data_IF_203202099736
#
_entry.id   IF_203202099736
#
_cell.length_a   1.000
_cell.length_b   1.000
_cell.length_c   1.000
_cell.angle_alpha   90.00
_cell.angle_beta   90.00
_cell.angle_gamma   90.00
#
_symmetry.space_group_name_H-M   'P 1'
#
loop_
_entity.id
_entity.type
_entity.pdbx_description
1 polymer ?
#
# COMPACT_ATOMS: atom_id res chain seq x y z
N UNK A 1 66.06 -45.84 -19.20
CA UNK A 1 65.22 -45.42 -20.24
C UNK A 1 63.69 -45.51 -19.63
N UNK A 2 62.82 -44.27 -19.59
CA UNK A 2 61.59 -44.28 -19.13
C UNK A 2 60.77 -44.98 -20.30
N UNK A 3 59.91 -45.44 -20.07
CA UNK A 3 58.48 -46.38 -20.73
C UNK A 3 57.28 -47.34 -20.01
N UNK A 4 56.27 -47.25 -19.36
CA UNK A 4 54.86 -46.10 -19.64
C UNK A 4 53.89 -46.77 -19.26
N UNK A 5 54.15 -46.63 -17.43
CA UNK A 5 52.82 -47.67 -16.76
C UNK A 5 51.30 -46.70 -17.09
N UNK A 6 50.33 -47.47 -17.74
CA UNK A 6 49.06 -47.14 -18.67
C UNK A 6 48.32 -46.63 -17.24
N UNK A 7 48.52 -45.43 -16.49
CA UNK A 7 47.19 -44.84 -15.87
C UNK A 7 45.96 -45.09 -16.62
N UNK A 8 45.01 -45.72 -16.17
CA UNK A 8 43.72 -45.09 -16.85
C UNK A 8 42.80 -44.81 -15.82
N UNK A 9 43.25 -43.04 -16.22
CA UNK A 9 42.38 -42.24 -15.61
C UNK A 9 40.77 -41.99 -16.64
N UNK A 10 40.18 -43.23 -15.86
CA UNK A 10 38.83 -43.16 -16.54
C UNK A 10 38.07 -41.27 -16.28
N UNK A 11 38.68 -40.79 -17.38
CA UNK A 11 37.59 -39.06 -17.69
C UNK A 11 36.46 -39.65 -17.51
N UNK A 12 35.98 -39.37 -16.53
CA UNK A 12 34.21 -39.05 -16.29
C UNK A 12 34.21 -38.04 -15.21
N UNK A 13 34.36 -36.91 -15.39
CA UNK A 13 33.50 -36.35 -16.06
C UNK A 13 32.20 -36.42 -14.72
N UNK A 14 32.36 -36.23 -13.94
CA UNK A 14 31.75 -36.35 -12.60
C UNK A 14 32.47 -34.64 -12.25
N UNK A 15 31.97 -33.85 -13.07
CA UNK A 15 30.77 -32.93 -13.72
C UNK A 15 30.03 -33.79 -12.37
N UNK A 16 30.27 -32.87 -11.25
CA UNK A 16 30.11 -31.52 -10.91
C UNK A 16 28.80 -31.07 -11.22
N UNK A 17 27.96 -32.06 -10.90
CA UNK A 17 26.96 -31.52 -10.78
C UNK A 17 26.92 -30.53 -9.21
N UNK A 18 27.58 -29.51 -9.35
CA UNK A 18 27.09 -28.39 -9.12
C UNK A 18 25.89 -27.99 -9.74
N UNK A 19 24.94 -28.17 -8.68
CA UNK A 19 23.47 -28.02 -8.68
C UNK A 19 23.40 -26.69 -8.68
N UNK A 20 24.11 -25.96 -10.26
CA UNK A 20 23.58 -24.59 -10.53
C UNK A 20 21.89 -24.95 -10.56
N UNK A 21 20.91 -24.52 -9.50
CA UNK A 21 19.75 -24.39 -9.55
C UNK A 21 19.88 -23.26 -10.83
N UNK A 22 19.47 -23.70 -11.76
CA UNK A 22 18.66 -22.56 -12.96
C UNK A 22 18.00 -22.14 -12.59
N UNK A 23 18.21 -20.79 -11.90
CA UNK A 23 16.98 -19.62 -11.55
C UNK A 23 16.12 -19.79 -12.89
N UNK A 24 15.04 -20.12 -12.55
CA UNK A 24 13.91 -19.90 -13.96
C UNK A 24 13.89 -18.66 -13.61
N UNK A 25 14.29 -18.01 -14.75
CA UNK A 25 13.36 -16.46 -14.48
C UNK A 25 12.17 -17.08 -14.57
N UNK A 26 11.29 -16.38 -14.37
CA UNK A 26 9.80 -15.89 -14.36
C UNK A 26 9.48 -15.09 -15.67
N UNK A 27 8.11 -15.25 -15.70
CA UNK A 27 7.22 -14.50 -16.88
C UNK A 27 7.91 -13.11 -16.62
N UNK A 28 8.06 -12.39 -15.46
CA UNK A 28 8.43 -10.39 -14.81
C UNK A 28 9.90 -10.25 -15.33
N UNK A 29 11.27 -11.49 -15.39
CA UNK A 29 12.19 -10.79 -16.07
C UNK A 29 11.97 -10.84 -17.86
N UNK A 30 11.27 -9.41 -17.73
CA UNK A 30 11.01 -9.12 -18.93
C UNK A 30 10.29 -7.16 -19.48
N UNK A 31 10.53 -7.10 -20.75
CA UNK A 31 10.09 -5.53 -20.90
C UNK A 31 8.68 -5.92 -21.86
N UNK A 32 7.59 -5.26 -21.23
CA UNK A 32 6.65 -5.18 -21.67
C UNK A 32 6.34 -3.59 -22.91
N UNK A 33 6.63 -3.67 -23.86
CA UNK A 33 6.46 -2.58 -24.85
C UNK A 33 5.15 -2.27 -25.49
N UNK A 34 4.22 -3.47 -26.10
CA UNK A 34 3.38 -3.53 -26.45
C UNK A 34 2.29 -4.17 -25.49
N UNK A 35 1.20 -3.86 -25.92
CA UNK A 35 -0.35 -4.29 -24.97
C UNK A 35 -0.33 -5.94 -24.86
N UNK A 36 -0.15 -6.29 -23.97
CA UNK A 36 -0.68 -8.15 -23.64
C UNK A 36 -1.78 -8.19 -22.63
N UNK A 37 -2.67 -9.67 -22.95
CA UNK A 37 -3.16 -9.71 -21.82
C UNK A 37 -2.84 -11.06 -21.41
N UNK A 38 -2.03 -11.32 -21.28
CA UNK A 38 -1.42 -12.68 -20.36
C UNK A 38 -0.59 -12.26 -19.06
N UNK A 39 -1.14 -13.20 -17.82
CA UNK A 39 -1.00 -12.94 -16.63
C UNK A 39 0.73 -13.05 -16.14
N UNK A 40 1.35 -11.90 -15.89
CA UNK A 40 2.66 -12.49 -15.43
C UNK A 40 3.29 -13.02 -14.08
N UNK A 41 3.77 -14.25 -13.79
CA UNK A 41 3.95 -14.79 -12.72
C UNK A 41 5.07 -14.92 -12.96
N UNK A 42 5.59 -14.08 -11.53
CA UNK A 42 7.07 -13.23 -11.62
C UNK A 42 7.34 -14.56 -10.66
N UNK A 43 9.14 -14.71 -10.21
CA UNK A 43 9.90 -15.77 -9.86
C UNK A 43 10.99 -14.45 -8.83
N UNK A 44 11.77 -15.25 -8.23
CA UNK A 44 12.48 -14.87 -7.36
C UNK A 44 13.77 -14.01 -8.32
N UNK A 45 13.66 -12.54 -7.45
CA UNK A 45 14.82 -11.59 -8.03
C UNK A 45 14.70 -11.32 -9.85
N UNK A 46 13.25 -11.32 -9.99
CA UNK A 46 12.92 -11.38 -11.84
C UNK A 46 12.90 -9.70 -11.49
N UNK A 47 12.76 -9.33 -12.77
CA UNK A 47 12.54 -7.64 -12.81
C UNK A 47 11.70 -7.11 -14.40
N UNK A 48 10.87 -6.55 -14.17
CA UNK A 48 9.80 -6.47 -15.02
C UNK A 48 9.74 -4.74 -15.13
N UNK A 49 9.81 -4.29 -16.60
CA UNK A 49 9.33 -2.91 -17.13
C UNK A 49 8.30 -3.11 -17.92
N UNK A 50 7.32 -1.79 -17.81
CA UNK A 50 6.08 -1.91 -18.37
C UNK A 50 6.37 -0.44 -19.31
N UNK A 51 6.48 -0.45 -20.42
CA UNK A 51 6.31 0.92 -21.11
C UNK A 51 4.64 1.29 -22.06
N UNK A 52 4.18 -0.09 -22.31
CA UNK A 52 2.89 -0.47 -22.93
C UNK A 52 2.48 -0.85 -22.26
N UNK A 53 1.04 -1.84 -22.15
CA UNK A 53 0.00 -2.32 -21.07
C UNK A 53 0.02 -3.48 -21.03
N UNK A 54 -0.28 -4.15 -19.36
CA UNK A 54 -0.70 -5.09 -19.41
C UNK A 54 -1.92 -4.96 -19.05
N UNK A 55 -3.34 -6.04 -19.31
CA UNK A 55 -4.50 -5.82 -19.04
C UNK A 55 -4.86 -7.05 -18.85
N UNK A 56 -5.70 -7.54 -17.51
CA UNK A 56 -6.54 -8.59 -17.27
C UNK A 56 -7.71 -8.19 -17.58
N UNK A 57 -8.53 -9.09 -18.78
CA UNK A 57 -10.36 -8.87 -18.56
C UNK A 57 -10.67 -10.27 -18.19
N UNK A 58 -11.35 -9.87 -17.19
CA UNK A 58 -11.68 -11.65 -16.20
C UNK A 58 -13.01 -11.98 -16.91
N UNK A 59 -12.93 -13.11 -18.49
CA UNK A 59 -13.97 -13.80 -19.13
C UNK A 59 -14.41 -14.94 -17.92
N UNK A 60 -13.58 -15.78 -16.99
CA UNK A 60 -13.71 -16.46 -16.69
C UNK A 60 -12.80 -17.02 -15.01
N UNK A 61 -12.81 -16.58 -14.07
CA UNK A 61 -11.64 -16.64 -12.85
C UNK A 61 -12.01 -15.96 -11.73
N UNK A 62 -12.15 -16.08 -10.44
CA UNK A 62 -12.46 -16.01 -9.50
C UNK A 62 -11.34 -14.47 -8.54
N UNK A 63 -10.12 -15.49 -9.24
CA UNK A 63 -8.66 -14.13 -8.52
C UNK A 63 -7.99 -13.77 -9.91
N UNK A 64 -8.22 -12.83 -10.29
CA UNK A 64 -7.91 -12.20 -11.39
C UNK A 64 -6.46 -11.16 -10.98
N UNK A 65 -4.96 -11.51 -11.53
CA UNK A 65 -4.11 -10.55 -10.68
C UNK A 65 -3.53 -9.99 -12.61
N UNK A 66 -2.91 -9.28 -12.71
CA UNK A 66 -2.08 -8.77 -13.52
C UNK A 66 -0.97 -8.80 -13.78
N UNK A 67 -0.06 -8.80 -12.35
CA UNK A 67 1.27 -9.46 -12.31
C UNK A 67 1.43 -9.93 -10.85
N UNK A 68 1.62 -10.68 -10.51
CA UNK A 68 1.73 -11.74 -9.38
C UNK A 68 3.21 -12.31 -8.88
N UNK A 69 3.45 -11.88 -7.91
CA UNK A 69 4.75 -11.88 -6.89
C UNK A 69 4.60 -12.19 -5.77
N UNK A 70 3.49 -13.71 -5.77
CA UNK A 70 2.78 -13.87 -4.37
C UNK A 70 4.12 -15.18 -4.61
N UNK A 71 4.77 -14.75 -2.68
CA UNK A 71 5.65 -15.75 -2.60
C UNK A 71 7.10 -15.47 -2.62
N UNK A 72 7.22 -14.65 -3.68
CA UNK A 72 8.65 -14.61 -4.43
C UNK A 72 9.64 -13.27 -2.98
N UNK A 73 10.76 -13.44 -3.41
CA UNK A 73 11.88 -12.37 -3.17
C UNK A 73 12.57 -11.23 -3.97
N UNK A 74 12.83 -10.40 -3.68
CA UNK A 74 13.41 -9.36 -4.66
C UNK A 74 13.08 -8.78 -6.10
N UNK A 75 11.53 -9.07 -6.14
CA UNK A 75 10.97 -9.18 -7.84
C UNK A 75 10.74 -7.47 -7.19
N UNK A 76 11.22 -6.78 -8.42
CA UNK A 76 11.39 -5.01 -9.11
C UNK A 76 10.15 -5.43 -10.23
N UNK A 77 9.51 -4.06 -9.96
CA UNK A 77 8.02 -3.72 -10.86
C UNK A 77 8.37 -1.91 -11.48
N UNK A 78 8.74 -1.94 -12.48
CA UNK A 78 8.97 -0.54 -13.00
C UNK A 78 8.01 -0.23 -14.38
N UNK A 79 7.41 0.70 -13.81
CA UNK A 79 6.36 1.17 -14.65
C UNK A 79 6.19 2.58 -15.29
N UNK A 80 7.22 2.68 -16.82
CA UNK A 80 7.29 3.87 -17.26
C UNK A 80 5.69 5.09 -17.32
N UNK A 81 6.07 6.44 -17.39
CA UNK A 81 5.27 7.21 -17.93
C UNK A 81 3.51 7.08 -18.92
N UNK A 82 4.36 5.81 -19.79
CA UNK A 82 3.28 5.71 -20.58
C UNK A 82 2.93 4.33 -20.49
N UNK A 83 3.46 3.71 -19.59
CA UNK A 83 2.98 2.08 -18.83
C UNK A 83 1.51 1.90 -18.15
N UNK A 84 0.93 0.99 -18.29
CA UNK A 84 -0.02 0.15 -17.26
C UNK A 84 -0.17 -0.74 -17.35
N UNK A 85 -0.59 -0.75 -16.01
CA UNK A 85 -0.63 -2.17 -15.45
C UNK A 85 -2.12 -2.26 -15.31
N UNK A 86 -3.29 -3.05 -15.30
CA UNK A 86 -5.03 -3.11 -14.93
C UNK A 86 -5.41 -4.20 -14.77
N UNK A 87 -6.27 -4.30 -14.02
CA UNK A 87 -7.16 -5.45 -14.18
C UNK A 87 -8.90 -4.26 -14.62
N UNK A 88 -9.60 -4.90 -15.58
CA UNK A 88 -10.72 -4.62 -15.42
C UNK A 88 -11.84 -6.06 -15.63
N UNK A 89 -12.68 -5.16 -14.67
CA UNK A 89 -14.15 -6.08 -14.27
C UNK A 89 -15.14 -5.66 -15.20
N UNK A 90 -15.54 -6.87 -16.48
CA UNK A 90 -16.50 -6.52 -17.12
C UNK A 90 -17.99 -7.07 -16.58
N UNK A 91 -18.23 -8.15 -15.77
CA UNK A 91 -19.13 -8.63 -15.23
C UNK A 91 -18.99 -8.31 -13.89
N UNK A 92 -20.45 -7.71 -13.07
CA UNK A 92 -20.63 -7.66 -11.74
C UNK A 92 -20.55 -8.99 -10.30
N UNK A 93 -19.89 -10.27 -10.95
CA UNK A 93 -19.83 -10.92 -10.47
C UNK A 93 -18.47 -11.43 -9.49
N UNK A 94 -17.40 -10.70 -10.06
CA UNK A 94 -15.72 -11.11 -9.80
C UNK A 94 -15.95 -10.47 -8.28
N UNK A 95 -14.75 -11.34 -7.40
CA UNK A 95 -14.49 -10.97 -5.95
C UNK A 95 -13.11 -10.14 -5.43
N UNK A 96 -12.17 -10.67 -6.72
CA UNK A 96 -10.88 -10.50 -6.34
C UNK A 96 -9.96 -9.66 -8.17
N UNK A 97 -9.59 -8.45 -7.76
CA UNK A 97 -9.62 -7.98 -9.05
C UNK A 97 -7.89 -7.35 -8.49
N UNK A 98 -6.81 -8.32 -8.80
CA UNK A 98 -5.83 -7.34 -8.41
C UNK A 98 -4.55 -6.40 -9.54
N UNK A 99 -4.44 -5.77 -9.91
CA UNK A 99 -2.94 -5.21 -10.47
C UNK A 99 -2.21 -5.97 -10.50
N UNK A 100 -1.21 -5.63 -9.29
CA UNK A 100 -0.10 -6.66 -8.40
C UNK A 100 -0.72 -7.18 -7.44
N UNK A 101 -0.58 -8.43 -6.83
CA UNK A 101 -0.31 -9.18 -5.70
C UNK A 101 1.19 -9.40 -5.21
N UNK A 102 1.32 -9.11 -3.55
CA UNK A 102 2.63 -9.17 -3.47
C UNK A 102 2.34 -10.08 -1.67
N UNK A 103 1.40 -10.95 -1.82
CA UNK A 103 1.39 -12.00 -0.89
C UNK A 103 2.38 -12.50 -0.40
N UNK A 104 2.86 -12.88 0.85
CA UNK A 104 3.97 -13.55 1.47
C UNK A 104 5.60 -12.56 0.42
N UNK A 105 5.51 -11.74 -0.30
CA UNK A 105 6.20 -10.96 -0.88
C UNK A 105 7.65 -10.56 0.24
N UNK A 106 8.49 -10.73 -0.31
CA UNK A 106 10.06 -10.19 0.69
C UNK A 106 10.71 -9.39 -0.76
N UNK A 107 11.08 -8.18 0.18
CA UNK A 107 11.82 -6.72 -0.65
C UNK A 107 10.92 -6.83 -2.08
N UNK A 108 9.88 -6.74 -2.45
CA UNK A 108 9.05 -6.32 -3.62
C UNK A 108 9.42 -4.70 -3.65
N UNK A 109 9.67 -4.70 -4.98
CA UNK A 109 10.27 -2.95 -5.40
C UNK A 109 8.95 -2.84 -6.17
N UNK A 110 8.16 -1.56 -5.99
CA UNK A 110 7.29 -1.11 -7.32
C UNK A 110 7.32 0.68 -7.73
N UNK A 111 8.11 0.66 -8.41
CA UNK A 111 8.80 2.35 -9.10
C UNK A 111 7.15 2.20 -10.22
N UNK A 112 6.54 3.46 -9.63
CA UNK A 112 5.68 3.56 -10.91
C UNK A 112 5.34 5.13 -11.28
N UNK A 113 5.11 5.70 -12.34
CA UNK A 113 5.71 7.06 -13.76
C UNK A 113 4.14 6.65 -14.38
N UNK A 114 3.42 5.56 -14.62
CA UNK A 114 2.45 5.46 -15.64
C UNK A 114 1.42 4.73 -14.65
N UNK A 115 0.58 3.97 -15.00
CA UNK A 115 -0.73 3.82 -13.97
C UNK A 115 -0.68 2.12 -13.85
N UNK A 116 -1.46 2.06 -12.79
CA UNK A 116 -1.46 1.09 -11.87
C UNK A 116 -2.91 0.89 -11.43
N UNK A 117 -3.66 -0.03 -12.10
CA UNK A 117 -5.50 0.63 -11.93
C UNK A 117 -6.07 -1.00 -11.86
N UNK A 118 -6.76 -1.08 -10.53
CA UNK A 118 -7.25 -2.15 -10.12
C UNK A 118 -9.23 -1.68 -10.49
N UNK A 119 -9.80 -2.58 -11.55
CA UNK A 119 -11.11 -2.46 -11.52
C UNK A 119 -11.93 -2.48 -9.98
N UNK A 120 -11.71 -2.91 -9.72
CA UNK A 120 -12.43 -3.43 -7.87
C UNK A 120 -11.35 -3.22 -7.32
N UNK A 121 -10.51 -4.57 -6.86
CA UNK A 121 -9.97 -5.01 -5.49
C UNK A 121 -8.68 -4.23 -4.88
N UNK A 122 -7.46 -4.90 -5.01
CA UNK A 122 -6.73 -3.94 -4.98
C UNK A 122 -5.43 -3.44 -6.49
N UNK A 123 -5.13 -2.37 -6.28
CA UNK A 123 -4.13 -1.61 -7.55
C UNK A 123 -2.87 -2.33 -6.47
N UNK A 124 -2.39 -2.42 -5.34
CA UNK A 124 -1.30 -3.36 -5.06
C UNK A 124 -1.91 -4.00 -3.96
N UNK A 125 -2.38 -5.10 -3.73
CA UNK A 125 -2.34 -5.91 -2.51
C UNK A 125 -0.99 -6.89 -1.90
N UNK A 126 -0.45 -6.37 -0.70
CA UNK A 126 0.28 -6.88 0.18
C UNK A 126 -0.26 -7.66 1.67
N UNK A 127 -0.31 -8.72 1.40
CA UNK A 127 -0.78 -9.62 2.85
C UNK A 127 0.72 -10.27 2.85
N UNK A 128 0.58 -10.51 4.27
CA UNK A 128 1.87 -11.19 4.53
C UNK A 128 3.41 -11.15 4.09
N UNK A 129 3.36 -9.94 4.14
CA UNK A 129 4.44 -9.07 2.89
C UNK A 129 5.47 -8.17 3.72
N UNK A 130 7.00 -8.13 3.56
CA UNK A 130 7.80 -7.88 4.10
C UNK A 130 8.80 -7.07 3.18
N UNK A 131 9.09 -5.67 3.75
CA UNK A 131 10.18 -5.02 3.30
C UNK A 131 9.33 -4.62 1.72
N UNK A 132 8.25 -3.99 1.84
CA UNK A 132 8.07 -3.78 0.49
C UNK A 132 8.01 -2.27 0.41
N UNK A 133 8.71 -1.80 -0.71
CA UNK A 133 8.82 -0.69 -0.91
C UNK A 133 8.19 -0.13 -2.31
N UNK A 134 6.96 0.84 -2.47
CA UNK A 134 6.40 1.72 -3.35
C UNK A 134 6.86 2.88 -3.70
N UNK A 135 7.09 3.09 -4.71
CA UNK A 135 7.47 4.83 -5.12
C UNK A 135 6.57 4.85 -6.16
N UNK A 136 5.22 5.83 -6.05
CA UNK A 136 4.49 6.29 -6.87
C UNK A 136 4.92 7.74 -7.26
N UNK A 137 5.58 7.52 -8.22
CA UNK A 137 6.47 8.78 -9.08
C UNK A 137 5.35 10.03 -9.52
N UNK A 138 6.06 11.14 -9.74
CA UNK A 138 5.12 12.75 -9.88
C UNK A 138 3.63 12.09 -10.97
N UNK A 139 4.25 11.57 -11.95
CA UNK A 139 3.07 11.39 -13.12
C UNK A 139 1.91 10.21 -13.16
N UNK A 140 2.74 9.27 -11.98
CA UNK A 140 2.61 8.02 -11.81
C UNK A 140 0.98 7.96 -11.06
N UNK A 141 -0.10 7.19 -11.53
CA UNK A 141 -1.60 7.03 -11.13
C UNK A 141 -1.27 5.45 -10.18
N UNK A 142 -1.94 5.72 -9.19
CA UNK A 142 -2.15 4.03 -8.33
C UNK A 142 -3.76 4.30 -8.12
N UNK A 143 -4.94 3.63 -8.85
CA UNK A 143 -5.73 3.74 -8.23
C UNK A 143 -6.81 2.42 -8.34
N UNK A 144 -8.46 2.72 -7.88
CA UNK A 144 -9.08 2.06 -8.08
C UNK A 144 -10.26 2.48 -8.14
N UNK A 145 -11.90 1.84 -8.78
CA UNK A 145 -12.88 2.81 -9.01
C UNK A 145 -13.51 3.08 -8.05
N UNK A 146 -13.74 4.65 -7.97
CA UNK A 146 -14.45 5.55 -7.27
C UNK A 146 -15.48 5.19 -7.78
N UNK A 147 -16.32 5.40 -6.50
CA UNK A 147 -17.88 5.27 -6.32
C UNK A 147 -18.39 3.75 -6.68
N UNK A 148 -17.46 2.61 -6.47
CA UNK A 148 -17.98 1.28 -6.58
C UNK A 148 -18.40 0.65 -6.14
N UNK A 149 -19.01 0.37 -5.35
CA UNK A 149 -19.04 -0.81 -3.86
C UNK A 149 -18.23 -2.23 -3.64
N UNK A 150 -17.27 -2.71 -3.00
CA UNK A 150 -16.81 -3.69 -2.85
C UNK A 150 -15.15 -3.06 -3.65
N UNK A 151 -14.87 -2.24 -4.26
CA UNK A 151 -13.58 -1.79 -4.52
C UNK A 151 -12.75 -1.22 -2.89
N UNK A 152 -11.63 -2.35 -2.62
CA UNK A 152 -11.05 -2.18 -1.66
C UNK A 152 -10.31 -1.25 -1.61
N UNK A 153 -8.74 -1.30 -2.00
CA UNK A 153 -7.68 -0.45 -1.68
C UNK A 153 -7.10 -0.02 -2.92
N UNK A 154 -6.02 1.26 -3.06
CA UNK A 154 -5.05 1.13 -3.78
C UNK A 154 -3.77 0.91 -3.38
N UNK A 155 -3.52 1.18 -2.11
CA UNK A 155 -2.08 0.45 -1.41
C UNK A 155 -2.54 -0.34 -0.59
N UNK A 156 -1.86 -1.44 -0.36
CA UNK A 156 -1.85 -2.28 1.51
C UNK A 156 -1.91 -3.16 1.51
N UNK A 157 -2.37 -3.84 2.76
CA UNK A 157 -2.88 -5.11 3.40
C UNK A 157 -3.21 -5.76 4.50
N UNK A 158 -2.73 -6.57 5.11
CA UNK A 158 -2.73 -7.08 6.35
C UNK A 158 -1.47 -7.98 6.83
N UNK A 159 -1.12 -8.06 8.01
CA UNK A 159 0.25 -8.56 8.60
C UNK A 159 1.79 -8.18 8.04
N UNK A 160 1.70 -6.79 7.16
CA UNK A 160 3.08 -6.13 6.44
C UNK A 160 3.86 -5.94 7.89
N UNK A 161 4.90 -6.53 7.36
CA UNK A 161 6.14 -6.27 8.49
C UNK A 161 6.08 -7.13 9.73
N UNK A 162 4.71 -8.15 9.21
CA UNK A 162 4.78 -8.97 10.58
C UNK A 162 4.20 -10.98 10.03
N UNK A 163 4.88 -10.99 8.98
CA UNK A 163 4.95 -12.25 8.15
C UNK A 163 5.63 -13.00 8.92
N UNK A 164 5.41 -14.51 9.03
CA UNK A 164 5.77 -15.57 9.65
C UNK A 164 7.35 -15.76 9.11
N UNK A 165 7.52 -15.24 7.83
CA UNK A 165 8.57 -15.98 6.72
C UNK A 165 9.80 -14.98 6.88
N UNK A 166 9.79 -13.34 7.31
CA UNK A 166 10.86 -12.62 7.47
C UNK A 166 11.72 -13.27 8.94
N UNK A 167 12.75 -13.56 8.36
CA UNK A 167 13.95 -14.33 8.70
C UNK A 167 14.38 -13.35 9.49
N UNK A 168 14.60 -12.13 9.25
CA UNK A 168 15.48 -11.16 9.31
C UNK A 168 15.26 -10.04 10.61
N UNK A 169 16.30 -9.81 11.95
CA UNK A 169 16.28 -9.13 12.95
C UNK A 169 15.44 -7.48 12.85
N UNK A 170 15.10 -7.31 11.27
CA UNK A 170 14.29 -6.26 10.88
C UNK A 170 13.29 -6.24 10.11
N UNK A 171 12.32 -7.23 10.13
CA UNK A 171 11.24 -6.95 9.43
C UNK A 171 10.08 -5.51 8.95
N UNK A 172 10.31 -5.16 7.91
CA UNK A 172 9.49 -3.43 7.24
C UNK A 172 8.44 -4.26 7.14
N UNK A 173 6.99 -2.85 6.79
CA UNK A 173 5.81 -3.36 6.19
C UNK A 173 6.04 -2.52 5.08
N UNK A 174 5.02 -2.04 4.79
CA UNK A 174 5.28 -0.99 3.48
C UNK A 174 5.93 0.12 4.11
N UNK A 175 7.12 0.83 3.12
CA UNK A 175 7.42 2.14 2.17
C UNK A 175 6.83 2.44 1.47
N UNK A 176 6.58 3.63 1.56
CA UNK A 176 5.06 3.97 0.39
C UNK A 176 5.90 5.44 0.22
N UNK A 177 6.23 5.72 -0.82
CA UNK A 177 6.63 7.01 -1.34
C UNK A 177 5.72 7.80 -2.50
N UNK A 178 4.76 8.62 -2.17
CA UNK A 178 4.35 9.13 -2.90
C UNK A 178 4.00 10.69 -3.41
N UNK A 179 4.61 10.99 -4.85
CA UNK A 179 4.63 12.31 -5.56
C UNK A 179 3.87 12.29 -6.53
N UNK A 180 3.02 11.33 -6.82
CA UNK A 180 1.94 11.23 -7.98
C UNK A 180 0.65 11.33 -7.14
N UNK A 181 -0.46 10.70 -7.82
CA UNK A 181 -1.78 10.59 -7.60
C UNK A 181 -2.15 8.67 -7.20
N UNK A 182 -2.25 9.02 -5.87
CA UNK A 182 -3.28 7.43 -5.10
C UNK A 182 -4.34 7.81 -4.52
N UNK A 183 -5.59 6.78 -5.91
CA UNK A 183 -7.03 7.17 -5.34
C UNK A 183 -7.50 5.50 -5.23
N UNK A 184 -8.75 5.93 -4.58
CA UNK A 184 -9.66 4.54 -4.28
C UNK A 184 -11.25 4.90 -3.75
N UNK A 185 -12.18 4.31 -3.61
CA UNK A 185 -13.36 4.27 -3.38
C UNK A 185 -13.77 3.65 -2.14
N UNK A 186 -12.88 3.02 -1.51
CA UNK A 186 -12.70 2.56 -0.17
C UNK A 186 -11.44 3.29 0.90
N UNK A 187 -10.45 2.48 0.51
CA UNK A 187 -9.05 2.60 1.47
C UNK A 187 -7.89 3.25 -0.02
N UNK A 188 -7.68 4.56 0.12
CA UNK A 188 -6.58 5.13 -0.76
C UNK A 188 -5.56 4.05 -0.23
N UNK A 189 -4.97 4.09 1.05
CA UNK A 189 -3.89 3.33 1.92
C UNK A 189 -4.31 2.54 3.38
N UNK A 190 -4.46 1.31 3.25
CA UNK A 190 -4.81 0.23 4.28
C UNK A 190 -3.82 -0.35 4.95
N UNK A 191 -3.55 -0.45 5.85
CA UNK A 191 -2.86 -1.35 6.67
C UNK A 191 -3.43 -2.15 7.83
N UNK A 192 -3.36 -3.48 8.09
CA UNK A 192 -3.99 -4.15 9.28
C UNK A 192 -5.00 -4.74 8.76
N UNK A 193 -6.09 -4.65 10.50
CA UNK A 193 -7.60 -5.82 9.96
C UNK A 193 -7.61 -6.14 11.78
N UNK A 194 -8.16 -7.42 11.73
CA UNK A 194 -8.80 -7.39 12.93
C UNK A 194 -7.24 -7.82 13.87
N UNK A 195 -6.66 -8.00 15.66
CA UNK A 195 -5.75 -7.94 16.15
C UNK A 195 -4.76 -9.00 15.63
N UNK A 196 -5.30 -10.03 15.24
CA UNK A 196 -4.59 -11.29 14.49
C UNK A 196 -3.59 -10.80 13.28
N UNK A 197 -4.02 -9.47 12.60
CA UNK A 197 -3.55 -8.72 11.02
C UNK A 197 -2.54 -7.77 11.50
N UNK A 198 -2.27 -7.97 12.54
CA UNK A 198 -1.35 -6.38 12.73
C UNK A 198 -0.78 -6.52 11.73
N UNK A 199 -0.11 -5.28 11.14
CA UNK A 199 0.89 -4.59 10.21
C UNK A 199 1.60 -3.93 10.81
N UNK A 200 2.91 -4.07 10.98
CA UNK A 200 3.99 -3.33 11.60
C UNK A 200 5.07 -2.41 10.69
N UNK A 201 5.85 -1.28 10.89
CA UNK A 201 6.84 -0.70 10.51
C UNK A 201 6.26 -0.25 9.00
N UNK A 202 4.85 0.32 8.70
CA UNK A 202 4.13 0.77 7.52
C UNK A 202 4.67 2.69 7.71
N UNK A 203 5.80 3.00 6.77
CA UNK A 203 6.15 4.26 6.64
C UNK A 203 5.24 4.76 5.46
N UNK A 204 4.84 5.98 5.47
CA UNK A 204 3.71 6.73 4.26
C UNK A 204 4.25 8.04 4.15
N UNK A 205 5.61 8.19 2.87
CA UNK A 205 5.69 9.78 2.72
C UNK A 205 4.66 10.37 1.35
N UNK A 206 4.11 11.30 1.75
CA UNK A 206 3.38 12.15 0.75
C UNK A 206 4.38 13.30 0.31
N UNK A 207 4.94 13.19 -0.56
CA UNK A 207 5.63 14.58 -1.17
C UNK A 207 4.72 15.93 -1.73
N UNK A 208 5.45 16.76 -1.57
CA UNK A 208 4.99 17.62 -2.39
C UNK A 208 4.42 17.61 -3.79
N UNK A 209 3.46 18.01 -4.22
CA UNK A 209 2.55 17.42 -5.53
C UNK A 209 1.71 16.25 -5.64
N UNK A 210 2.17 15.41 -4.36
CA UNK A 210 1.62 13.94 -4.00
C UNK A 210 0.06 14.42 -3.49
N UNK A 211 -0.51 13.66 -3.86
CA UNK A 211 -2.22 13.26 -3.47
C UNK A 211 -2.41 12.15 -3.12
N UNK A 212 -3.06 11.73 -2.21
CA UNK A 212 -3.62 10.54 -1.74
C UNK A 212 -4.86 10.69 -1.37
N UNK A 213 -6.13 10.06 -1.74
CA UNK A 213 -7.30 10.43 -2.25
C UNK A 213 -8.39 9.12 -1.88
N UNK A 214 -9.37 9.22 -1.14
CA UNK A 214 -10.30 8.27 -0.58
C UNK A 214 -11.56 8.88 -1.15
N UNK A 215 -12.74 8.34 -1.97
CA UNK A 215 -13.98 8.42 -1.09
C UNK A 215 -14.63 8.23 0.17
N UNK A 216 -14.01 7.10 0.49
CA UNK A 216 -14.58 6.96 2.29
C UNK A 216 -13.39 6.93 3.51
N UNK A 217 -12.61 6.19 3.21
CA UNK A 217 -10.94 6.42 3.90
C UNK A 217 -9.64 6.37 3.73
N UNK A 218 -9.31 7.92 3.86
CA UNK A 218 -8.36 7.59 3.31
C UNK A 218 -6.72 6.84 3.45
N UNK A 219 -5.99 7.49 4.47
CA UNK A 219 -4.94 6.58 5.52
C UNK A 219 -5.72 5.62 6.41
N UNK A 220 -5.91 4.49 6.59
CA UNK A 220 -6.62 3.85 7.74
C UNK A 220 -5.72 2.42 7.56
N UNK A 221 -5.51 2.62 9.11
CA UNK A 221 -4.78 1.64 9.94
C UNK A 221 -5.31 1.37 10.83
N UNK A 222 -5.46 -0.36 11.10
CA UNK A 222 -6.35 -1.06 11.94
C UNK A 222 -5.11 -2.09 12.88
N UNK A 223 -5.20 -2.08 13.96
CA UNK A 223 -4.16 -2.93 14.89
C UNK A 223 -2.61 -2.87 14.33
N UNK A 224 -1.96 -1.86 13.46
CA UNK A 224 -0.72 -1.06 13.11
C UNK A 224 0.27 -1.31 14.62
N UNK A 225 1.18 -1.42 14.10
CA UNK A 225 2.75 -0.95 15.59
C UNK A 225 4.02 -0.12 14.56
N UNK A 226 4.04 0.55 15.43
CA UNK A 226 5.17 1.36 14.43
C UNK A 226 5.21 1.85 12.72
N UNK A 227 4.34 2.82 13.51
CA UNK A 227 3.08 3.44 12.26
C UNK A 227 4.08 4.74 11.97
N UNK A 228 4.10 5.02 10.91
CA UNK A 228 5.32 6.60 10.37
C UNK A 228 4.41 7.17 9.18
N UNK A 229 3.82 8.44 9.68
CA UNK A 229 2.98 9.29 8.49
C UNK A 229 3.67 10.38 8.15
N UNK A 230 4.48 10.90 7.27
CA UNK A 230 4.75 12.38 6.73
C UNK A 230 4.05 12.75 5.78
N UNK A 231 3.83 13.93 5.76
CA UNK A 231 2.47 14.81 4.93
C UNK A 231 3.67 16.18 4.81
N UNK A 232 3.91 15.90 3.59
CA UNK A 232 5.27 16.90 3.02
C UNK A 232 4.94 18.51 2.68
N UNK A 233 4.78 19.55 3.08
CA UNK A 233 4.61 20.93 2.70
C UNK A 233 3.69 20.50 1.28
N UNK A 234 2.94 21.42 0.64
CA UNK A 234 2.36 20.96 -0.60
C UNK A 234 1.59 19.73 -1.02
N UNK A 235 1.77 18.90 0.01
CA UNK A 235 1.03 17.13 -0.03
C UNK A 235 0.04 17.11 0.34
N UNK A 236 -1.37 16.35 -0.36
CA UNK A 236 -2.85 16.43 0.05
C UNK A 236 -3.46 14.84 0.43
N UNK A 237 -3.55 14.60 1.69
CA UNK A 237 -4.42 13.52 2.30
C UNK A 237 -5.74 13.88 2.29
N UNK A 238 -6.90 13.45 1.30
CA UNK A 238 -8.43 13.46 1.44
C UNK A 238 -9.25 12.69 1.34
N UNK A 239 -10.31 12.91 2.08
CA UNK A 239 -11.57 11.82 1.99
C UNK A 239 -12.68 12.72 1.60
N UNK A 240 -12.86 12.27 0.21
CA UNK A 240 -14.10 13.57 -0.60
C UNK A 240 -15.34 12.92 0.21
N UNK A 241 -15.99 11.99 0.57
CA UNK A 241 -16.77 11.77 0.52
C UNK A 241 -16.88 10.51 1.95
N UNK A 242 -16.30 10.74 3.23
CA UNK A 242 -16.70 10.18 3.70
C UNK A 242 -15.38 10.50 4.77
N UNK A 243 -15.40 9.61 6.00
CA UNK A 243 -15.03 9.89 7.11
C UNK A 243 -13.25 9.52 7.48
N UNK A 244 -12.22 10.39 8.09
CA UNK A 244 -10.87 9.76 8.50
C UNK A 244 -9.91 10.08 7.29
N UNK A 245 -9.48 11.32 6.38
CA UNK A 245 -7.94 11.74 5.77
C UNK A 245 -6.93 10.61 6.36
N UNK A 246 -7.03 10.68 7.67
CA UNK A 246 -6.30 9.72 8.69
C UNK A 246 -6.45 9.32 9.93
N UNK A 247 -6.69 7.76 9.93
CA UNK A 247 -6.87 7.46 11.02
C UNK A 247 -6.87 5.76 11.44
N UNK A 248 -5.92 6.20 12.48
CA UNK A 248 -5.50 4.59 13.13
C UNK A 248 -6.00 4.19 14.58
N UNK A 249 -6.51 3.29 14.64
CA UNK A 249 -7.18 2.58 15.27
C UNK A 249 -6.91 1.18 15.77
N UNK A 250 -6.84 1.37 17.51
CA UNK A 250 -6.17 0.40 17.89
C UNK A 250 -4.47 -0.06 17.78
N UNK A 251 -4.01 0.89 17.75
CA UNK A 251 -2.75 1.24 16.89
C UNK A 251 -1.87 1.56 17.58
N UNK A 252 -0.54 1.28 17.80
CA UNK A 252 0.81 1.68 18.37
C UNK A 252 1.59 2.23 17.97
N UNK A 253 2.42 3.19 18.73
CA UNK A 253 3.82 3.67 18.06
C UNK A 253 3.26 4.62 17.32
N UNK A 254 2.70 5.48 16.91
CA UNK A 254 2.54 6.16 16.15
C UNK A 254 2.95 7.37 15.97
N UNK A 255 3.48 7.80 14.86
CA UNK A 255 4.43 9.64 14.54
C UNK A 255 3.21 10.03 13.08
N UNK A 256 2.89 10.87 13.08
CA UNK A 256 1.96 11.72 12.39
C UNK A 256 2.87 13.44 12.32
N UNK A 257 3.69 13.31 11.23
CA UNK A 257 4.04 14.71 10.50
C UNK A 257 3.46 15.30 9.50
N UNK A 258 2.99 16.63 9.68
CA UNK A 258 1.85 16.77 9.22
C UNK A 258 2.68 18.43 8.80
N UNK A 259 3.13 19.09 7.53
CA UNK A 259 3.33 20.10 6.89
C UNK A 259 2.57 20.14 5.51
N UNK A 260 1.90 19.79 4.74
CA UNK A 260 0.69 19.76 4.24
C UNK A 260 -0.58 19.42 4.69
N UNK A 261 -1.69 19.20 3.98
CA UNK A 261 -3.07 19.11 4.22
C UNK A 261 -3.61 17.82 4.58
N UNK A 262 -4.20 17.82 5.50
CA UNK A 262 -5.33 16.76 5.71
C UNK A 262 -6.05 16.77 6.44
N UNK A 263 -7.33 16.35 5.17
CA UNK A 263 -8.61 16.68 5.23
C UNK A 263 -9.72 15.46 5.09
N UNK A 264 -11.14 15.68 5.41
CA UNK A 264 -11.99 14.36 5.47
C UNK A 264 -13.37 15.67 5.31
N UNK A 265 -14.25 15.61 4.41
CA UNK A 265 -15.84 15.83 4.12
C UNK A 265 -16.46 15.20 5.11
N UNK A 266 -17.61 15.37 5.99
CA UNK A 266 -18.59 14.88 6.28
C UNK A 266 -19.25 14.38 5.57
N UNK A 267 -19.72 13.40 4.96
CA UNK A 267 -20.57 12.48 3.80
C UNK A 267 -21.56 11.53 4.76
N UNK A 268 -21.03 11.20 5.60
CA UNK A 268 -22.31 10.58 6.55
C UNK A 268 -23.20 11.24 7.03
N UNK A 269 -24.83 11.48 6.42
CA UNK A 269 -25.84 11.86 7.16
C UNK A 269 -26.96 10.83 7.06
N UNK A 270 -27.26 10.85 8.06
CA UNK A 270 -28.49 10.03 8.60
C UNK A 270 -29.81 10.15 7.27
N UNK A 271 -30.64 9.09 7.04
CA UNK A 271 -31.86 9.74 6.49
C UNK A 271 -32.41 10.98 6.27
N UNK A 272 -32.46 11.83 7.43
CA UNK A 272 -32.50 13.10 7.86
C UNK A 272 -32.14 14.45 7.13
N UNK A 273 -30.50 13.92 6.62
CA UNK A 273 -29.49 14.95 6.24
C UNK A 273 -28.45 15.34 7.95
N UNK A 274 -28.58 14.43 8.40
CA UNK A 274 -28.11 14.98 9.91
C UNK A 274 -27.16 14.21 10.03
N UNK A 275 -25.43 15.04 10.16
CA UNK A 275 -24.43 14.15 10.46
C UNK A 275 -24.56 12.64 11.54
N UNK A 276 -24.13 11.33 10.61
CA UNK A 276 -23.67 10.41 11.30
C UNK A 276 -22.66 10.03 12.18
N UNK A 277 -21.83 10.00 13.00
CA UNK A 277 -21.01 9.82 13.47
C UNK A 277 -19.91 10.34 12.93
N UNK A 278 -19.66 11.92 13.61
CA UNK A 278 -19.28 12.94 13.55
C UNK A 278 -17.85 12.78 12.42
N UNK A 279 -17.22 13.00 11.37
CA UNK A 279 -16.14 12.98 10.72
C UNK A 279 -15.57 13.31 11.74
N UNK A 280 -14.32 13.44 10.93
CA UNK A 280 -12.64 13.94 11.84
C UNK A 280 -11.65 13.37 10.46
N UNK A 281 -10.74 14.80 10.54
CA UNK A 281 -9.67 14.60 9.33
C UNK A 281 -8.50 13.49 10.18
N UNK A 282 -8.24 13.69 11.80
CA UNK A 282 -7.48 12.25 12.20
C UNK A 282 -8.00 11.81 13.40
N UNK A 283 -8.32 10.51 13.36
CA UNK A 283 -8.98 9.48 14.01
C UNK A 283 -7.71 8.99 14.71
N UNK A 284 -7.98 8.64 15.93
CA UNK A 284 -7.21 7.90 16.97
C UNK A 284 -7.89 7.35 18.32
N UNK A 285 -7.95 5.80 17.71
CA UNK A 285 -9.35 5.52 18.76
C UNK A 285 -8.26 3.65 19.21
N UNK A 286 -8.71 3.93 20.61
CA UNK A 286 -7.72 3.11 21.22
C UNK A 286 -6.18 2.72 20.84
N UNK A 287 -5.68 3.91 20.73
CA UNK A 287 -4.17 4.58 20.13
C UNK A 287 -2.96 4.34 21.45
N UNK A 288 -2.05 4.11 21.06
CA UNK A 288 -1.14 4.13 22.15
C UNK A 288 0.17 4.68 21.69
N UNK A 289 0.94 5.59 22.15
CA UNK A 289 2.40 6.32 21.93
C UNK A 289 2.29 6.95 20.89
N UNK A 290 1.78 8.01 20.74
CA UNK A 290 1.12 9.17 19.63
C UNK A 290 1.95 9.76 19.40
N UNK A 291 2.43 10.82 18.66
CA UNK A 291 3.19 11.39 18.85
C UNK A 291 2.95 12.11 17.03
N UNK A 292 1.81 13.56 17.70
CA UNK A 292 1.51 14.17 16.19
C UNK A 292 1.88 15.96 16.14
N UNK A 293 2.73 16.08 15.05
CA UNK A 293 3.24 17.31 15.28
C UNK A 293 2.39 17.90 13.75
N UNK A 294 2.12 18.92 13.89
CA UNK A 294 1.45 19.47 12.70
C UNK A 294 1.62 21.01 12.60
N UNK A 295 2.51 21.10 11.63
CA UNK A 295 2.53 22.94 10.89
C UNK A 295 2.23 22.79 9.80
N UNK A 296 1.48 21.80 8.88
CA UNK A 296 0.38 22.03 8.11
C UNK A 296 -1.18 22.99 8.17
N UNK A 297 -1.87 21.68 7.59
CA UNK A 297 -3.24 21.86 7.71
C UNK A 297 -4.07 20.45 8.07
N UNK A 298 -5.26 21.12 9.20
CA UNK A 298 -6.03 19.77 9.24
C UNK A 298 -7.18 19.94 9.00
N UNK A 299 -8.19 19.51 8.48
CA UNK A 299 -9.19 20.53 8.30
C UNK A 299 -10.37 19.47 8.13
N UNK A 300 -11.66 19.42 8.63
CA UNK A 300 -13.07 18.48 8.12
C UNK A 300 -14.01 19.14 8.14
N UNK A 301 -14.84 19.12 7.71
CA UNK A 301 -16.57 19.27 7.40
C UNK A 301 -17.16 18.98 8.53
N UNK A 302 -16.57 18.12 9.54
CA UNK A 302 -17.60 17.07 10.36
C UNK A 302 -16.91 17.71 11.91
N UNK A 303 -16.89 16.66 12.59
CA UNK A 303 -17.11 17.06 14.29
C UNK A 303 -15.48 17.60 14.49
N UNK A 304 -14.87 17.07 14.38
CA UNK A 304 -13.59 16.91 14.87
C UNK A 304 -12.01 16.97 13.93
N UNK A 305 -11.43 17.89 14.26
CA UNK A 305 -9.87 18.10 13.05
C UNK A 305 -9.23 17.07 13.46
N UNK A 306 -8.93 16.91 15.34
CA UNK A 306 -7.83 16.06 15.62
C UNK A 306 -9.32 15.08 16.76
N UNK A 307 -9.33 13.81 16.99
CA UNK A 307 -10.27 13.25 17.42
C UNK A 307 -9.25 11.76 18.64
N UNK A 308 -8.97 12.12 19.71
CA UNK A 308 -8.36 10.75 20.44
C UNK A 308 -9.35 10.66 21.04
N UNK A 309 -9.39 8.97 21.34
CA UNK A 309 -10.88 8.74 22.28
C UNK A 309 -10.19 7.55 22.48
N UNK A 310 -10.01 7.18 24.33
CA UNK A 310 -9.31 5.93 24.85
C UNK A 310 -7.91 5.85 24.44
N UNK A 311 -6.99 7.06 23.94
CA UNK A 311 -5.96 7.09 23.55
C UNK A 311 -4.81 6.86 24.92
N UNK A 312 -3.42 6.41 24.79
CA UNK A 312 -2.32 6.23 25.71
C UNK A 312 -1.45 6.79 25.23
N UNK A 313 -0.72 7.97 26.21
CA UNK A 313 0.29 8.80 25.62
C UNK A 313 0.18 9.90 24.17
N UNK A 314 -0.53 10.36 24.25
CA UNK A 314 -0.55 11.84 23.36
C UNK A 314 0.08 12.48 23.40
N UNK A 315 1.12 13.44 22.63
CA UNK A 315 2.09 14.06 22.56
C UNK A 315 1.31 14.94 20.80
N UNK A 316 1.33 15.95 21.45
CA UNK A 316 0.30 16.68 19.98
C UNK A 316 1.17 18.27 20.31
N UNK A 317 1.71 18.59 19.19
CA UNK A 317 2.62 19.62 19.17
C UNK A 317 2.12 20.42 17.54
N UNK A 318 1.30 21.54 17.73
CA UNK A 318 0.75 22.11 16.60
C UNK A 318 1.51 23.87 16.41
N UNK A 319 1.94 23.86 15.35
CA UNK A 319 2.32 25.55 14.08
C UNK A 319 1.19 25.82 13.48
N UNK A 320 0.95 24.83 13.01
CA UNK A 320 -0.23 24.92 11.87
C UNK A 320 -1.75 25.32 11.89
N UNK A 321 -2.52 24.58 11.05
CA UNK A 321 -4.04 25.29 11.33
C UNK A 321 -4.62 23.61 11.78
N UNK A 322 -5.91 23.80 12.70
CA UNK A 322 -6.46 22.83 12.93
C UNK A 322 -7.72 23.19 12.62
N UNK A 323 -8.82 22.71 12.32
CA UNK A 323 -10.45 23.60 12.08
C UNK A 323 -11.38 22.27 11.93
N UNK A 324 -12.36 22.96 12.11
CA UNK A 324 -13.95 22.30 11.83
C UNK A 324 -14.73 23.22 11.22
N UNK A 325 -16.01 22.57 10.58
CA UNK A 325 -17.31 23.63 10.48
C UNK A 325 -17.85 23.39 11.47
N UNK A 326 -18.36 22.13 12.36
CA UNK A 326 -19.49 21.73 12.96
C UNK A 326 -18.71 21.77 14.90
N UNK A 327 -17.62 21.47 15.45
CA UNK A 327 -17.85 20.83 16.66
C UNK A 327 -16.27 21.68 17.10
N UNK A 328 -15.31 20.78 17.25
CA UNK A 328 -14.39 21.11 18.48
C UNK A 328 -13.11 20.46 17.50
N UNK A 329 -11.95 21.63 17.30
CA UNK A 329 -10.93 21.55 16.32
C UNK A 329 -10.31 20.20 16.60
N UNK A 330 -9.82 20.03 18.53
CA UNK A 330 -9.39 18.81 19.28
C UNK A 330 -10.32 18.20 20.46
N UNK A 331 -10.73 17.25 20.13
CA UNK A 331 -11.43 16.84 20.96
C UNK A 331 -10.30 15.13 21.52
N UNK A 332 -9.65 15.19 23.08
CA UNK A 332 -9.43 14.10 23.85
C UNK A 332 -9.91 13.67 24.91
N UNK A 333 -10.53 12.51 24.80
CA UNK A 333 -11.60 12.02 25.73
C UNK A 333 -11.26 10.89 26.41
N UNK A 334 -11.16 10.21 27.19
CA UNK A 334 -11.12 8.69 27.96
C UNK A 334 -9.30 8.55 28.20
N UNK A 335 -8.82 9.76 28.07
CA UNK A 335 -6.85 9.40 27.66
C UNK A 335 -6.15 9.14 29.03
N UNK A 336 -5.41 8.37 28.67
CA UNK A 336 -4.12 7.93 30.16
C UNK A 336 -3.52 7.85 29.96
#
# INVERSE_FOLDING_TARGET
MKKLVFFKITFVVFFSFFISETVLAGDCDATISSATTTKLVCADNDSLTVSGSITRTNEDAPDDVAVDAEGEDGVTITITDTGTIQTITDTGTIVADDAIQGTSSLNLTVDNSGTIFAGRDWAIQLKEADNITVTNRATGTIKTTKGLSGSQAAVGGTKMGNSGNCVAAECFGLTLHNYGTIEANEEAVYGGGAASQTSKKTKIYNYDGGTINADKRTVYILSGEDIELYNYSGATIEADAGNYGANFKNSSAITIDNAGTISSSNAAVDEDGDPINGGYAVGLWLAETINLDNSGTISTDGNFGVYCYICADLTLTNSGTISTAEQIPLSVRLAT
#
